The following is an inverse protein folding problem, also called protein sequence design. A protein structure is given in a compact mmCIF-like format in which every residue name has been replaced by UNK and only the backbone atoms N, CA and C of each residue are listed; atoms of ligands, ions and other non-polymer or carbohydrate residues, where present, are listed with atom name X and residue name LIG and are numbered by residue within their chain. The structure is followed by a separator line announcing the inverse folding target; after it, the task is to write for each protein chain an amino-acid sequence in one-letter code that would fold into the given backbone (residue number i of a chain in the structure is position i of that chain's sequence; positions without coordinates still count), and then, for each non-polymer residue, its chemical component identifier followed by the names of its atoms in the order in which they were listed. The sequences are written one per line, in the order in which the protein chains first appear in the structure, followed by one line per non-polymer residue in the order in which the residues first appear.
data_IF_626072289743
#
_entry.id   IF_626072289743
#
_cell.length_a   1.000
_cell.length_b   1.000
_cell.length_c   1.000
_cell.angle_alpha   90.00
_cell.angle_beta   90.00
_cell.angle_gamma   90.00
#
_symmetry.space_group_name_H-M   'P 1'
#
loop_
_entity.id
_entity.type
_entity.pdbx_description
1 polymer ?
#
# COMPACT_ATOMS: atom_id res chain seq x y z
N UNK A 1 9.35 4.95 -19.66
CA UNK A 1 8.28 5.35 -18.91
C UNK A 1 7.28 4.34 -19.21
N UNK A 2 7.12 3.81 -20.08
CA UNK A 2 5.98 2.67 -20.28
C UNK A 2 6.17 1.51 -19.24
N UNK A 3 7.43 0.89 -18.82
CA UNK A 3 8.06 -0.58 -18.31
C UNK A 3 7.61 -0.01 -16.71
N UNK A 4 7.80 1.11 -16.31
CA UNK A 4 7.61 1.17 -14.70
C UNK A 4 5.63 1.40 -14.25
N UNK A 5 5.15 1.66 -15.28
CA UNK A 5 4.01 1.44 -15.19
C UNK A 5 3.47 -0.08 -15.14
N UNK A 6 4.00 -0.77 -16.52
CA UNK A 6 3.65 -2.17 -16.16
C UNK A 6 4.05 -3.07 -15.22
N UNK A 7 5.02 -2.53 -14.51
CA UNK A 7 5.73 -3.44 -13.17
C UNK A 7 4.50 -2.98 -12.00
N UNK A 8 3.91 -2.06 -11.87
CA UNK A 8 3.31 -1.08 -10.57
C UNK A 8 2.12 -2.07 -11.07
N UNK A 9 1.56 -2.57 -11.83
CA UNK A 9 0.20 -3.18 -11.77
C UNK A 9 0.14 -5.02 -12.06
N UNK A 10 1.28 -5.17 -11.93
CA UNK A 10 1.04 -6.89 -12.53
C UNK A 10 1.22 -7.50 -10.67
N UNK A 11 0.15 -8.12 -10.68
CA UNK A 11 0.00 -9.47 -9.76
C UNK A 11 1.59 -10.12 -9.41
N UNK A 12 1.95 -10.09 -7.64
CA UNK A 12 3.22 -10.57 -7.47
C UNK A 12 3.00 -12.66 -8.20
N UNK A 13 3.97 -12.87 -8.15
CA UNK A 13 3.57 -14.41 -8.41
C UNK A 13 3.30 -15.38 -6.56
N UNK A 14 2.34 -16.68 -7.22
CA UNK A 14 1.60 -17.08 -5.87
C UNK A 14 3.24 -17.89 -5.43
N UNK A 15 3.70 -17.73 -4.06
CA UNK A 15 4.38 -18.54 -3.56
C UNK A 15 4.00 -19.76 -3.24
N UNK A 16 4.18 -20.88 -4.31
CA UNK A 16 3.85 -22.19 -3.64
C UNK A 16 4.43 -22.63 -2.40
N UNK A 17 4.48 -22.85 -0.96
CA UNK A 17 4.42 -23.50 0.11
C UNK A 17 4.02 -25.26 -0.41
N UNK A 18 5.14 -26.35 -0.14
CA UNK A 18 4.45 -27.29 0.21
C UNK A 18 4.45 -28.18 1.39
N UNK A 19 3.10 -28.46 2.04
CA UNK A 19 3.65 -30.08 3.25
C UNK A 19 3.20 -29.34 4.06
N UNK A 20 2.04 -29.98 4.70
CA UNK A 20 1.72 -29.98 6.13
C UNK A 20 2.10 -31.07 7.03
N UNK A 21 2.46 -30.95 8.28
CA UNK A 21 3.30 -32.22 9.07
C UNK A 21 2.34 -33.38 9.45
N UNK A 22 2.24 -34.54 9.28
CA UNK A 22 1.41 -35.41 9.37
C UNK A 22 1.64 -36.09 10.69
N UNK A 23 0.77 -35.77 11.73
CA UNK A 23 1.21 -36.82 13.29
C UNK A 23 0.26 -37.63 13.54
N UNK A 24 1.06 -39.17 13.32
CA UNK A 24 0.10 -40.22 13.53
C UNK A 24 1.19 -40.89 14.91
N UNK A 25 0.60 -40.66 15.88
CA UNK A 25 1.44 -41.59 17.05
C UNK A 25 0.41 -42.74 17.31
N UNK A 26 0.88 -43.91 17.05
CA UNK A 26 0.00 -45.28 18.13
C UNK A 26 0.89 -45.20 19.13
N UNK A 27 0.27 -45.40 20.42
CA UNK A 27 0.50 -45.19 21.65
C UNK A 27 0.35 -46.98 22.51
N UNK A 28 1.81 -47.16 22.46
CA UNK A 28 2.15 -47.83 23.37
C UNK A 28 3.04 -47.98 25.06
N UNK A 29 2.51 -47.96 25.82
CA UNK A 29 2.81 -46.84 26.72
C UNK A 29 3.91 -48.21 27.83
N UNK A 30 4.99 -47.50 28.48
CA UNK A 30 5.60 -47.80 29.50
C UNK A 30 5.55 -46.85 30.29
N UNK A 31 5.55 -46.90 31.78
CA UNK A 31 5.90 -45.67 32.74
C UNK A 31 7.14 -45.54 32.86
N UNK A 32 8.02 -44.47 33.47
CA UNK A 32 8.39 -43.97 34.31
C UNK A 32 8.98 -42.66 34.31
N UNK A 33 8.11 -42.20 35.48
CA UNK A 33 7.74 -40.58 35.76
C UNK A 33 9.79 -39.68 35.97
N UNK A 34 10.22 -38.96 34.77
CA UNK A 34 11.00 -38.02 34.74
C UNK A 34 10.40 -36.50 34.03
N UNK A 35 10.49 -35.29 34.67
CA UNK A 35 9.53 -34.13 34.11
C UNK A 35 10.64 -34.06 33.21
N UNK A 36 10.92 -34.54 31.79
CA UNK A 36 11.56 -33.98 30.82
C UNK A 36 11.94 -32.31 30.46
N UNK A 37 12.84 -32.14 32.01
CA UNK A 37 13.00 -30.68 31.14
C UNK A 37 13.52 -30.16 29.84
N UNK A 38 12.35 -29.75 29.44
CA UNK A 38 12.45 -29.35 27.52
C UNK A 38 13.91 -28.23 27.46
N UNK A 39 14.98 -29.54 27.50
CA UNK A 39 15.82 -28.63 26.82
C UNK A 39 16.15 -27.93 25.64
N UNK A 40 15.92 -26.58 25.61
CA UNK A 40 15.37 -26.47 23.98
C UNK A 40 17.21 -26.71 23.58
N UNK A 41 17.72 -27.02 23.07
CA UNK A 41 18.96 -27.40 22.28
C UNK A 41 19.09 -25.74 21.91
N UNK A 42 20.52 -25.35 22.19
CA UNK A 42 20.86 -23.72 22.00
C UNK A 42 20.96 -23.75 20.10
N UNK A 43 20.66 -24.75 19.23
CA UNK A 43 20.38 -24.62 18.19
C UNK A 43 19.33 -24.74 17.55
N UNK A 44 18.16 -25.44 18.25
CA UNK A 44 16.87 -24.96 17.64
C UNK A 44 16.25 -24.04 18.26
N UNK A 45 16.60 -23.05 19.31
CA UNK A 45 16.64 -21.72 19.49
C UNK A 45 17.20 -20.29 18.71
N UNK A 46 18.10 -20.87 18.53
CA UNK A 46 18.85 -19.70 17.11
C UNK A 46 17.93 -19.90 16.56
N UNK A 47 18.24 -21.46 15.45
CA UNK A 47 16.97 -21.01 14.52
C UNK A 47 15.65 -20.85 14.30
N UNK A 48 15.25 -20.68 15.37
CA UNK A 48 13.75 -19.82 16.00
C UNK A 48 13.91 -18.65 15.61
N UNK A 49 14.72 -17.95 16.75
CA UNK A 49 15.33 -16.62 16.55
C UNK A 49 15.95 -15.93 15.03
N UNK A 50 16.81 -16.73 14.28
CA UNK A 50 17.32 -16.43 13.05
C UNK A 50 15.99 -16.72 12.04
N UNK A 51 14.76 -17.43 12.02
CA UNK A 51 13.55 -17.56 10.93
C UNK A 51 13.07 -16.18 11.16
N UNK A 52 12.59 -15.68 12.72
CA UNK A 52 11.76 -14.22 13.34
C UNK A 52 12.36 -12.89 12.45
N UNK A 53 13.98 -12.83 12.53
CA UNK A 53 14.68 -12.06 12.36
C UNK A 53 14.59 -11.62 10.57
N UNK A 54 14.39 -13.03 10.18
CA UNK A 54 14.23 -13.16 8.65
C UNK A 54 12.89 -12.22 7.68
N UNK A 55 11.97 -12.82 9.52
CA UNK A 55 10.34 -12.47 8.68
C UNK A 55 10.37 -10.89 9.34
N UNK A 56 10.78 -10.68 9.75
CA UNK A 56 10.93 -9.31 10.36
C UNK A 56 11.56 -8.17 9.34
N UNK A 57 12.91 -8.50 8.76
CA UNK A 57 13.57 -7.85 7.38
C UNK A 57 12.38 -7.59 6.42
N UNK A 58 11.69 -8.72 6.71
CA UNK A 58 10.76 -9.04 4.58
C UNK A 58 9.66 -7.84 5.34
N UNK A 59 9.21 -8.24 6.16
CA UNK A 59 7.98 -7.10 6.38
C UNK A 59 8.74 -5.30 6.67
N UNK A 60 9.75 -5.36 7.27
CA UNK A 60 9.87 -3.65 7.26
C UNK A 60 10.60 -3.75 5.39
N UNK A 61 10.89 -4.33 4.54
CA UNK A 61 11.14 -4.24 3.42
C UNK A 61 9.49 -4.00 2.60
N UNK A 62 8.66 -4.66 2.92
CA UNK A 62 7.67 -4.68 2.44
C UNK A 62 6.66 -3.06 2.56
N UNK A 63 6.68 -2.79 4.23
CA UNK A 63 6.65 -1.64 4.60
C UNK A 63 7.33 -0.26 3.99
N UNK A 64 8.36 -0.64 3.85
CA UNK A 64 9.19 0.42 2.81
C UNK A 64 8.93 0.49 1.27
N UNK A 65 8.58 -0.65 0.74
CA UNK A 65 7.95 -0.71 -0.46
C UNK A 65 6.42 -0.46 -0.35
N UNK A 66 5.88 -0.11 0.26
CA UNK A 66 4.62 0.57 0.31
C UNK A 66 4.60 1.80 0.51
N UNK A 67 5.34 2.15 1.76
CA UNK A 67 5.74 4.06 2.01
C UNK A 67 6.00 4.52 0.53
N UNK A 68 6.98 3.76 -0.39
CA UNK A 68 7.60 4.51 -1.27
C UNK A 68 6.62 4.82 -2.80
N UNK A 69 5.72 3.72 -2.82
CA UNK A 69 4.87 3.43 -3.33
C UNK A 69 3.75 4.40 -3.35
N UNK A 70 3.00 5.04 -1.65
CA UNK A 70 2.28 5.80 -1.20
C UNK A 70 2.86 7.40 -1.74
N UNK A 71 4.16 7.55 -1.56
CA UNK A 71 5.01 8.50 -1.88
C UNK A 71 4.86 9.10 -3.20
N UNK A 72 5.21 8.36 -4.29
CA UNK A 72 5.13 8.14 -5.28
C UNK A 72 4.15 8.70 -6.27
N UNK A 73 2.91 8.03 -5.83
CA UNK A 73 1.77 8.48 -5.77
C UNK A 73 1.04 9.70 -5.79
N UNK A 74 1.53 10.19 -4.34
CA UNK A 74 1.17 11.54 -4.06
C UNK A 74 1.59 12.08 -4.80
N UNK A 75 3.20 12.42 -5.21
CA UNK A 75 4.20 13.14 -6.30
C UNK A 75 3.27 12.72 -7.73
N UNK A 76 2.93 11.44 -8.65
CA UNK A 76 2.12 12.00 -9.68
C UNK A 76 0.74 12.67 -9.67
N UNK A 77 0.27 12.25 -8.36
CA UNK A 77 -1.37 13.03 -8.26
C UNK A 77 -1.19 14.43 -9.01
N UNK A 78 -0.25 14.99 -7.89
CA UNK A 78 -0.25 16.23 -7.97
C UNK A 78 0.11 17.04 -8.96
N UNK A 79 1.23 15.95 -9.55
CA UNK A 79 1.43 17.17 -10.76
C UNK A 79 0.10 16.97 -11.71
N UNK A 80 -0.38 15.69 -12.31
CA UNK A 80 -1.32 15.63 -12.83
C UNK A 80 -2.29 16.62 -12.24
N UNK A 81 -3.00 16.63 -11.08
CA UNK A 81 -3.72 17.98 -10.61
C UNK A 81 -3.27 18.94 -11.40
N UNK A 82 -2.26 19.34 -11.21
CA UNK A 82 -1.25 20.91 -11.59
C UNK A 82 -2.03 21.20 -13.13
N UNK A 83 -1.30 20.01 -13.54
CA UNK A 83 -1.86 20.02 -15.42
C UNK A 83 -2.90 20.21 -15.52
N UNK A 84 -4.34 19.32 -15.00
CA UNK A 84 -5.22 19.57 -15.22
C UNK A 84 -6.12 20.55 -14.77
N UNK A 85 -5.58 21.40 -13.78
CA UNK A 85 -5.68 22.54 -13.27
C UNK A 85 -5.80 23.29 -14.07
N UNK A 86 -4.20 23.68 -14.64
CA UNK A 86 -4.12 24.58 -15.54
C UNK A 86 -4.37 24.68 -16.69
N UNK A 87 -5.08 23.22 -17.66
CA UNK A 87 -6.02 23.10 -18.52
C UNK A 87 -7.41 23.73 -18.53
N UNK A 88 -7.94 23.25 -17.63
CA UNK A 88 -9.58 23.93 -17.11
C UNK A 88 -9.36 25.34 -17.33
N UNK A 89 -8.23 26.01 -16.48
CA UNK A 89 -8.23 27.95 -16.74
C UNK A 89 -7.74 28.21 -18.00
N UNK A 90 -6.99 27.68 -19.23
CA UNK A 90 -6.81 27.75 -20.15
C UNK A 90 -8.30 27.62 -21.28
N UNK A 91 -8.26 26.32 -21.23
CA UNK A 91 -9.96 25.67 -21.80
C UNK A 91 -11.17 27.27 -21.92
N UNK A 92 -11.36 27.67 -20.72
CA UNK A 92 -12.26 28.36 -20.13
C UNK A 92 -11.72 29.66 -20.56
N UNK A 93 -10.91 30.22 -21.51
CA UNK A 93 -10.13 31.66 -21.41
C UNK A 93 -10.16 32.54 -20.58
N UNK A 94 -10.25 31.85 -19.53
CA UNK A 94 -9.48 32.85 -18.33
C UNK A 94 -10.80 32.94 -17.35
N UNK A 95 -11.97 32.96 -17.89
CA UNK A 95 -13.48 32.81 -17.03
C UNK A 95 -13.46 31.99 -15.88
N UNK A 96 -12.60 31.11 -15.36
CA UNK A 96 -12.50 30.51 -14.48
C UNK A 96 -11.33 31.13 -13.44
N UNK A 97 -11.37 31.73 -12.90
CA UNK A 97 -10.35 31.98 -11.86
C UNK A 97 -9.79 30.44 -11.21
N UNK A 98 -8.93 30.30 -10.25
CA UNK A 98 -8.34 29.01 -10.32
C UNK A 98 -9.13 28.77 -8.73
N UNK A 99 -10.06 29.39 -8.04
CA UNK A 99 -10.47 29.10 -7.25
C UNK A 99 -11.65 27.77 -7.87
N UNK A 100 -11.89 28.32 -8.56
CA UNK A 100 -13.56 28.04 -9.64
C UNK A 100 -12.73 26.70 -10.12
N UNK A 101 -11.87 26.89 -10.77
CA UNK A 101 -11.70 25.71 -11.66
C UNK A 101 -11.37 24.71 -10.95
N UNK A 102 -10.68 25.08 -9.39
CA UNK A 102 -10.27 23.60 -8.58
C UNK A 102 -11.27 23.13 -8.13
N UNK A 103 -12.57 24.20 -7.59
CA UNK A 103 -13.66 23.45 -7.62
C UNK A 103 -14.11 22.92 -8.28
N UNK A 104 -14.40 22.78 -9.86
CA UNK A 104 -14.58 21.45 -10.68
C UNK A 104 -13.72 20.48 -10.62
N UNK A 105 -12.86 20.75 -10.59
CA UNK A 105 -11.54 19.51 -10.68
C UNK A 105 -12.01 18.59 -9.53
N UNK A 106 -12.28 18.77 -8.27
CA UNK A 106 -12.26 18.45 -6.76
C UNK A 106 -13.98 17.59 -7.25
N UNK A 107 -14.65 18.04 -8.12
CA UNK A 107 -15.86 17.51 -8.54
C UNK A 107 -15.68 16.12 -8.83
N UNK A 108 -15.22 16.73 -10.42
CA UNK A 108 -15.35 15.02 -11.10
C UNK A 108 -13.89 14.28 -10.54
N UNK A 109 -12.91 14.73 -9.91
CA UNK A 109 -12.33 13.76 -8.99
C UNK A 109 -12.80 12.81 -7.99
N UNK A 110 -13.85 13.25 -7.72
CA UNK A 110 -14.82 13.09 -6.60
C UNK A 110 -15.49 11.63 -6.73
N UNK A 111 -16.48 12.54 -7.79
CA UNK A 111 -17.24 11.25 -8.93
C UNK A 111 -16.47 10.25 -9.36
N UNK A 112 -15.30 10.36 -9.75
CA UNK A 112 -14.55 9.18 -10.32
C UNK A 112 -13.89 8.17 -9.51
N UNK A 113 -13.49 8.90 -8.05
CA UNK A 113 -13.13 7.94 -6.74
C UNK A 113 -14.18 7.41 -6.36
N UNK A 114 -15.79 7.45 -6.49
CA UNK A 114 -16.92 7.00 -6.17
C UNK A 114 -16.98 5.44 -7.09
N UNK A 115 -17.07 5.29 -8.13
CA UNK A 115 -16.43 4.35 -9.18
C UNK A 115 -15.33 3.47 -8.98
N UNK A 116 -14.31 4.21 -8.65
CA UNK A 116 -13.50 3.16 -8.76
C UNK A 116 -13.14 2.57 -7.30
N UNK A 117 -13.87 3.30 -6.11
CA UNK A 117 -14.05 2.78 -5.11
C UNK A 117 -15.20 1.35 -5.04
N UNK A 118 -16.08 1.66 -5.53
CA UNK A 118 -17.46 0.87 -5.51
C UNK A 118 -16.69 -0.59 -6.52
N UNK A 119 -15.78 -0.48 -7.64
CA UNK A 119 -15.39 -1.59 -8.05
C UNK A 119 -14.38 -2.39 -7.23
N UNK A 120 -13.58 -1.69 -7.01
CA UNK A 120 -12.82 -2.27 -5.54
C UNK A 120 -13.26 -3.09 -5.10
N UNK A 121 -14.95 -2.88 -3.98
CA UNK A 121 -15.02 -3.07 -3.18
C UNK A 121 -15.93 -4.00 -3.44
N UNK A 122 -16.36 -4.34 -4.65
CA UNK A 122 -16.93 -5.56 -5.09
C UNK A 122 -16.27 -7.15 -6.01
N UNK A 123 -14.98 -6.21 -6.18
CA UNK A 123 -13.98 -6.94 -6.32
C UNK A 123 -13.31 -8.12 -4.77
N UNK A 124 -13.03 -7.07 -4.07
CA UNK A 124 -12.78 -7.71 -2.76
C UNK A 124 -13.77 -8.30 -1.94
N UNK A 125 -14.97 -8.04 -2.19
CA UNK A 125 -16.38 -8.76 -1.12
C UNK A 125 -16.25 -7.80 0.16
N UNK A 126 -15.37 -6.47 -0.09
CA UNK A 126 -15.07 -5.74 1.40
C UNK A 126 -15.89 -4.13 1.38
N UNK A 127 -16.49 -3.43 2.34
CA UNK A 127 -17.22 -2.38 1.83
C UNK A 127 -16.12 -1.21 2.56
N UNK A 128 -15.58 -0.81 1.31
CA UNK A 128 -14.66 0.44 1.04
C UNK A 128 -15.53 1.86 1.76
N UNK A 129 -14.74 2.71 2.45
CA UNK A 129 -15.54 3.67 2.51
C UNK A 129 -15.35 4.62 2.18
N UNK A 130 -16.16 5.36 1.54
CA UNK A 130 -16.44 6.99 0.21
C UNK A 130 -15.40 7.83 0.97
N UNK A 131 -14.63 8.51 -0.15
CA UNK A 131 -13.87 9.66 0.26
C UNK A 131 -14.48 11.16 0.06
N UNK A 132 -14.45 11.45 1.02
CA UNK A 132 -15.31 12.82 1.11
C UNK A 132 -14.07 13.77 -0.06
N UNK A 133 -14.77 15.06 -0.14
CA UNK A 133 -14.71 16.30 -0.77
C UNK A 133 -12.98 16.80 -0.31
N UNK A 134 -13.77 17.14 1.26
CA UNK A 134 -12.96 17.56 2.15
C UNK A 134 -11.94 16.71 2.49
N UNK A 135 -11.50 15.47 2.18
CA UNK A 135 -10.56 14.86 2.70
C UNK A 135 -9.83 15.12 1.63
N UNK A 136 -9.95 14.86 0.25
CA UNK A 136 -9.88 14.93 -0.90
C UNK A 136 -8.97 16.23 -1.31
N UNK A 137 -9.41 17.61 -0.51
CA UNK A 137 -9.07 18.72 -0.57
C UNK A 137 -7.77 18.54 0.38
N UNK A 138 -8.22 18.54 1.73
CA UNK A 138 -6.83 18.16 2.99
C UNK A 138 -5.65 17.49 1.87
N UNK A 139 -5.79 15.96 1.78
CA UNK A 139 -4.83 15.13 1.06
C UNK A 139 -4.11 15.77 -0.28
N UNK A 140 -4.69 16.63 -1.13
CA UNK A 140 -4.68 17.15 -1.97
C UNK A 140 -3.36 18.05 -1.49
N UNK A 141 -3.56 19.15 -1.10
CA UNK A 141 -2.90 19.80 -0.14
C UNK A 141 -1.61 19.74 0.44
N UNK A 142 -1.76 18.39 0.84
CA UNK A 142 -0.26 17.52 1.32
C UNK A 142 0.30 17.45 0.18
N UNK A 143 -0.28 16.93 -0.97
CA UNK A 143 0.63 16.36 -1.76
C UNK A 143 1.06 17.63 -2.30
N UNK A 144 0.84 18.67 -2.37
CA UNK A 144 1.17 19.88 -3.10
C UNK A 144 2.59 20.34 -2.33
N UNK A 145 2.37 20.45 -0.50
CA UNK A 145 3.10 20.56 -0.16
C UNK A 145 4.53 19.72 -0.04
N UNK A 146 4.25 18.49 -0.23
CA UNK A 146 5.66 17.30 -0.51
C UNK A 146 6.39 17.17 -1.26
N UNK A 147 5.21 17.71 -2.46
CA UNK A 147 6.14 18.25 -3.80
C UNK A 147 6.88 18.90 -4.35
N UNK A 148 6.67 19.93 -3.77
CA UNK A 148 6.95 21.63 -3.22
C UNK A 148 8.33 21.44 -2.21
N UNK A 149 8.47 20.32 -1.52
CA UNK A 149 9.60 20.48 -0.46
C UNK A 149 10.76 19.23 -1.39
N UNK A 150 10.58 18.35 -2.16
CA UNK A 150 10.95 17.67 -3.14
C UNK A 150 11.62 18.25 -4.40
N UNK A 151 11.23 19.23 -4.52
CA UNK A 151 11.28 20.26 -5.75
C UNK A 151 12.93 21.04 -5.58
N UNK A 152 12.47 21.53 -3.91
CA UNK A 152 13.90 22.49 -3.21
C UNK A 152 14.71 21.63 -2.98
N UNK A 153 14.91 20.38 -2.65
CA UNK A 153 15.99 19.28 -2.32
C UNK A 153 16.60 18.74 -3.78
N UNK A 154 16.02 19.36 -4.88
CA UNK A 154 16.74 18.57 -5.96
C UNK A 154 15.91 16.70 -6.42
N UNK A 155 14.75 16.90 -5.25
CA UNK A 155 13.96 15.31 -5.83
C UNK A 155 13.10 15.35 -7.09
#
# INVERSE_FOLDING_TARGET
MDELKHELFSPPPESDSPSSINHNNVTEVSETARPEKVTYSIDEASQHLAQLYDKAIDAEDRANRANQEEILCWCFYWKDFRDQLDEIIRSNSGKFGEKKARGILYDTITEQLSILRKKRSQKLGLKLRDISRDSLRKKTQRAEKNYKLFEKVGL
#
